data_IF_103252809678
#
_entry.id   IF_103252809678
#
_cell.length_a   1.000
_cell.length_b   1.000
_cell.length_c   1.000
_cell.angle_alpha   90.00
_cell.angle_beta   90.00
_cell.angle_gamma   90.00
#
_symmetry.space_group_name_H-M   'P 1'
#
loop_
_entity.id
_entity.type
_entity.pdbx_description
1 polymer ?
#
# COMPACT_ATOMS: atom_id res chain seq x y z
N UNK A 1 -10.67 -6.56 -11.92
CA UNK A 1 -11.88 -7.67 -10.77
C UNK A 1 -11.22 -7.41 -9.26
N UNK A 2 -12.23 -7.14 -8.31
CA UNK A 2 -11.43 -7.37 -7.15
C UNK A 2 -11.09 -8.58 -6.87
N UNK A 3 -10.22 -8.66 -5.61
CA UNK A 3 -9.50 -9.59 -5.54
C UNK A 3 -10.23 -10.62 -4.08
N UNK A 4 -10.76 -11.70 -3.84
CA UNK A 4 -11.24 -12.34 -2.89
C UNK A 4 -10.35 -12.64 -1.33
N UNK A 5 -10.72 -11.64 -0.44
CA UNK A 5 -9.65 -11.73 0.83
C UNK A 5 -10.24 -10.89 2.04
N UNK A 6 -10.34 -10.86 3.29
CA UNK A 6 -10.59 -10.60 4.33
C UNK A 6 -11.12 -8.89 4.24
N UNK A 7 -10.65 -8.18 3.97
CA UNK A 7 -10.94 -6.82 3.61
C UNK A 7 -11.95 -6.20 2.67
N UNK A 8 -12.34 -7.66 1.62
CA UNK A 8 -13.37 -7.06 0.69
C UNK A 8 -14.17 -8.20 1.25
N UNK A 9 -14.43 -8.90 2.17
CA UNK A 9 -15.36 -9.67 2.82
C UNK A 9 -16.12 -8.91 3.60
N UNK A 10 -15.27 -8.40 4.46
CA UNK A 10 -16.02 -6.97 5.75
C UNK A 10 -16.73 -5.88 5.22
N UNK A 11 -16.39 -5.55 3.79
CA UNK A 11 -16.90 -4.44 2.67
C UNK A 11 -18.28 -4.94 2.18
N UNK A 12 -17.58 -6.17 1.95
CA UNK A 12 -19.05 -6.64 1.26
C UNK A 12 -20.09 -6.95 2.60
N UNK A 13 -19.87 -7.58 3.71
CA UNK A 13 -21.04 -7.62 4.86
C UNK A 13 -21.47 -5.98 5.38
N UNK A 14 -20.69 -5.00 5.16
CA UNK A 14 -20.80 -3.79 5.57
C UNK A 14 -22.22 -3.40 4.20
N UNK A 15 -21.91 -4.09 3.32
CA UNK A 15 -23.04 -3.31 2.14
C UNK A 15 -24.34 -3.94 2.43
N UNK A 16 -24.21 -5.21 3.18
CA UNK A 16 -25.33 -5.60 2.83
C UNK A 16 -25.56 -5.42 4.81
N UNK A 17 -25.05 -4.83 5.33
CA UNK A 17 -25.46 -4.53 6.49
C UNK A 17 -26.88 -3.68 7.36
N UNK A 18 -26.81 -4.35 8.31
CA UNK A 18 -28.28 -2.96 8.59
C UNK A 18 -27.78 -1.73 9.15
N UNK A 19 -26.79 -1.46 8.98
CA UNK A 19 -26.08 -0.21 9.12
C UNK A 19 -24.71 0.20 7.96
N UNK A 20 -24.91 0.72 7.18
CA UNK A 20 -23.90 0.78 6.57
C UNK A 20 -23.41 2.28 6.21
N UNK A 21 -23.18 2.82 7.48
CA UNK A 21 -22.85 3.83 8.22
C UNK A 21 -21.68 3.45 9.10
N UNK A 22 -21.79 1.91 9.78
CA UNK A 22 -20.71 1.02 10.49
C UNK A 22 -19.40 1.32 10.41
N UNK A 23 -18.48 1.86 11.49
CA UNK A 23 -17.14 1.61 10.71
C UNK A 23 -16.81 0.05 10.80
N UNK A 24 -15.87 0.07 9.83
CA UNK A 24 -14.98 -1.15 9.47
C UNK A 24 -14.62 -2.30 10.29
N UNK A 25 -13.70 -1.03 11.09
CA UNK A 25 -13.35 -1.45 12.45
C UNK A 25 -13.94 -2.10 13.16
N UNK A 26 -15.11 -1.49 13.46
CA UNK A 26 -16.00 -2.28 14.76
C UNK A 26 -16.45 -3.63 14.40
N UNK A 27 -16.87 -3.95 13.29
CA UNK A 27 -17.16 -5.24 11.96
C UNK A 27 -16.16 -6.04 12.59
N UNK A 28 -14.92 -5.80 12.09
CA UNK A 28 -13.84 -6.86 12.33
C UNK A 28 -13.70 -6.84 13.61
N UNK A 29 -13.34 -5.92 14.36
CA UNK A 29 -13.46 -6.08 16.43
C UNK A 29 -14.61 -7.30 16.75
N UNK A 30 -15.44 -6.81 16.26
CA UNK A 30 -16.48 -7.88 16.76
C UNK A 30 -16.71 -9.12 16.30
N UNK A 31 -16.49 -9.54 15.34
CA UNK A 31 -16.29 -10.30 14.13
C UNK A 31 -14.73 -11.44 15.04
N UNK A 32 -14.24 -11.19 14.74
CA UNK A 32 -12.73 -11.62 15.64
C UNK A 32 -12.95 -12.44 17.25
N UNK A 33 -13.77 -11.27 17.47
CA UNK A 33 -13.78 -11.78 19.14
C UNK A 33 -14.92 -12.62 19.33
N UNK A 34 -15.70 -12.47 18.36
CA UNK A 34 -17.15 -14.14 18.50
C UNK A 34 -16.32 -14.72 18.05
N UNK A 35 -15.80 -15.16 16.71
CA UNK A 35 -15.04 -16.54 16.63
C UNK A 35 -13.75 -16.97 17.77
N UNK A 36 -13.21 -15.87 17.80
CA UNK A 36 -12.05 -16.39 18.71
C UNK A 36 -12.40 -17.12 20.36
N UNK A 37 -13.70 -16.47 20.84
CA UNK A 37 -14.54 -16.81 21.87
C UNK A 37 -15.34 -17.85 21.78
N UNK A 38 -16.06 -18.11 20.42
CA UNK A 38 -16.38 -19.76 20.31
C UNK A 38 -15.73 -20.33 19.85
N UNK A 39 -14.10 -20.50 19.69
CA UNK A 39 -13.34 -21.30 19.41
C UNK A 39 -12.18 -21.60 20.80
N UNK A 40 -13.04 -20.59 21.65
CA UNK A 40 -11.95 -20.53 23.16
C UNK A 40 -10.47 -20.58 23.00
N UNK A 41 -10.55 -19.67 22.02
CA UNK A 41 -9.11 -19.26 21.75
C UNK A 41 -8.70 -18.09 22.66
N UNK A 42 -7.55 -18.23 23.07
CA UNK A 42 -6.72 -17.22 24.32
C UNK A 42 -5.23 -16.74 23.91
N UNK A 43 -5.41 -15.34 24.17
CA UNK A 43 -4.09 -14.46 23.55
C UNK A 43 -3.16 -15.17 24.36
N UNK A 44 -1.83 -14.64 24.14
CA UNK A 44 -0.89 -14.87 25.29
C UNK A 44 -0.62 -14.33 26.36
N UNK A 45 -1.94 -13.13 26.61
CA UNK A 45 -2.18 -12.23 28.14
C UNK A 45 -3.39 -12.77 28.55
N UNK A 46 -4.09 -13.39 27.97
CA UNK A 46 -5.89 -13.54 28.46
C UNK A 46 -6.79 -12.49 28.37
N UNK A 47 -6.65 -11.74 27.57
CA UNK A 47 -7.18 -10.40 27.47
C UNK A 47 -8.34 -10.51 26.05
N UNK A 48 -9.43 -9.83 26.22
CA UNK A 48 -10.34 -9.53 25.25
C UNK A 48 -9.47 -9.62 23.66
N UNK A 49 -9.53 -10.29 22.88
CA UNK A 49 -9.31 -10.78 21.61
C UNK A 49 -9.96 -9.83 20.32
N UNK A 50 -8.54 -9.00 20.11
CA UNK A 50 -9.12 -8.00 18.48
C UNK A 50 -9.33 -6.99 18.45
N UNK A 51 -9.66 -6.42 19.84
CA UNK A 51 -10.21 -4.88 19.73
C UNK A 51 -9.59 -3.68 19.83
N UNK A 52 -8.54 -3.38 18.82
CA UNK A 52 -7.59 -2.56 18.42
C UNK A 52 -7.61 -1.76 17.16
N UNK A 53 -8.70 -0.82 17.27
CA UNK A 53 -8.80 0.03 15.80
C UNK A 53 -7.58 0.44 14.93
N UNK A 54 -6.21 -0.03 15.65
CA UNK A 54 -4.79 -0.23 14.69
C UNK A 54 -4.92 -1.56 13.41
N UNK A 55 -5.29 -2.41 14.77
CA UNK A 55 -4.87 -3.62 13.77
C UNK A 55 -6.90 -3.99 13.03
N UNK A 56 -7.66 -3.32 13.12
CA UNK A 56 -8.40 -3.65 12.28
C UNK A 56 -8.27 -2.71 10.95
N UNK A 57 -7.29 -1.12 11.40
CA UNK A 57 -7.63 -0.23 10.44
C UNK A 57 -6.44 -0.90 9.28
N UNK A 58 -5.16 -1.66 9.97
CA UNK A 58 -4.43 -2.30 8.68
C UNK A 58 -4.71 -3.71 7.98
N UNK A 59 -6.05 -4.24 8.59
CA UNK A 59 -6.39 -5.40 7.74
C UNK A 59 -7.59 -5.07 6.70
N UNK A 60 -8.16 -4.14 7.10
CA UNK A 60 -9.17 -3.45 6.11
C UNK A 60 -8.27 -2.37 4.91
N UNK A 61 -6.75 -2.21 5.23
CA UNK A 61 -6.38 -1.50 4.16
C UNK A 61 -5.17 -2.51 3.63
N UNK A 62 -5.36 -3.89 3.83
CA UNK A 62 -4.31 -4.89 3.37
C UNK A 62 -2.87 -4.28 3.94
N UNK A 63 -2.69 -3.77 5.00
CA UNK A 63 -1.54 -3.27 5.06
C UNK A 63 -0.87 -4.56 5.79
N UNK A 64 -1.16 -5.54 6.93
CA UNK A 64 -1.15 -6.40 7.26
C UNK A 64 -1.55 -7.82 7.17
N UNK A 65 -1.45 -9.50 7.04
CA UNK A 65 -2.17 -10.68 7.06
C UNK A 65 -3.17 -10.77 8.27
N UNK A 66 -3.88 -11.27 8.37
CA UNK A 66 -4.97 -12.04 9.48
C UNK A 66 -3.85 -12.47 10.67
N UNK A 67 -3.81 -12.02 11.70
CA UNK A 67 -3.52 -12.49 13.19
C UNK A 67 -3.44 -13.95 13.11
N UNK A 68 -1.75 -14.63 13.48
CA UNK A 68 -1.28 -16.28 13.60
C UNK A 68 -2.42 -16.71 13.83
N UNK A 69 -2.77 -16.10 15.58
CA UNK A 69 -3.63 -17.13 16.23
C UNK A 69 -5.26 -16.78 15.50
N UNK A 70 -5.50 -15.96 14.86
CA UNK A 70 -7.03 -15.67 14.52
C UNK A 70 -6.77 -16.85 13.16
N UNK A 71 -6.17 -17.27 12.47
CA UNK A 71 -6.28 -18.19 11.24
C UNK A 71 -5.80 -19.41 11.71
N UNK A 72 -5.70 -19.49 13.15
CA UNK A 72 -5.57 -21.03 13.30
C UNK A 72 -6.61 -21.06 14.27
N UNK A 73 -7.32 -20.40 14.43
CA UNK A 73 -8.67 -20.26 14.87
C UNK A 73 -9.56 -20.66 13.81
N UNK A 74 -9.47 -20.14 12.84
CA UNK A 74 -10.38 -20.62 11.39
C UNK A 74 -9.97 -21.78 10.96
N UNK A 75 -8.63 -21.95 10.83
CA UNK A 75 -8.18 -23.19 10.20
C UNK A 75 -8.50 -24.54 11.01
N UNK A 76 -8.49 -24.67 12.25
CA UNK A 76 -8.49 -25.63 13.17
C UNK A 76 -9.76 -26.10 13.62
N UNK A 77 -10.96 -25.31 13.66
CA UNK A 77 -12.31 -25.47 14.00
C UNK A 77 -12.89 -26.05 12.68
N UNK A 78 -14.23 -26.44 13.12
CA UNK A 78 -15.37 -26.93 12.44
C UNK A 78 -16.07 -25.74 11.47
N UNK A 79 -16.37 -26.01 10.47
CA UNK A 79 -17.71 -24.95 10.29
C UNK A 79 -18.27 -24.51 11.41
N UNK A 80 -19.06 -25.74 11.08
CA UNK A 80 -19.97 -25.93 12.62
C UNK A 80 -20.00 -24.86 13.54
N UNK A 81 -18.82 -25.15 14.61
CA UNK A 81 -18.18 -24.15 15.75
C UNK A 81 -18.16 -22.75 14.83
N UNK A 82 -17.85 -22.58 14.12
CA UNK A 82 -17.24 -20.84 13.77
C UNK A 82 -18.73 -20.35 13.68
N UNK A 83 -20.27 -20.99 12.47
CA UNK A 83 -20.83 -20.52 12.05
C UNK A 83 -22.45 -20.63 13.96
N UNK A 84 -22.06 -21.36 14.66
CA UNK A 84 -22.72 -21.38 15.84
C UNK A 84 -22.00 -20.73 17.13
N UNK A 85 -20.75 -20.17 16.69
CA UNK A 85 -20.46 -19.22 17.59
C UNK A 85 -20.44 -17.79 17.34
N UNK A 86 -20.81 -17.34 16.33
CA UNK A 86 -21.32 -16.07 15.80
C UNK A 86 -22.74 -16.32 15.51
N UNK A 87 -23.97 -17.11 16.02
CA UNK A 87 -25.15 -17.54 16.03
C UNK A 87 -25.33 -16.93 17.25
N UNK A 88 -24.35 -17.48 18.62
CA UNK A 88 -24.30 -17.46 19.77
C UNK A 88 -24.31 -15.90 20.45
N UNK A 89 -22.80 -15.45 19.22
CA UNK A 89 -22.90 -13.93 19.75
C UNK A 89 -23.71 -13.01 19.05
N UNK A 90 -23.90 -13.48 18.58
CA UNK A 90 -25.39 -12.12 17.94
C UNK A 90 -24.68 -11.75 16.76
N UNK A 91 -23.62 -11.81 15.92
CA UNK A 91 -22.91 -11.58 15.13
C UNK A 91 -23.91 -11.50 14.11
N UNK A 92 -24.58 -12.17 13.65
CA UNK A 92 -25.01 -11.95 12.68
C UNK A 92 -26.31 -10.81 12.43
N UNK A 93 -27.07 -11.04 13.70
CA UNK A 93 -28.61 -10.70 14.11
C UNK A 93 -27.71 -9.10 14.12
N UNK A 94 -26.43 -8.82 14.49
CA UNK A 94 -26.13 -7.02 14.96
C UNK A 94 -25.95 -6.36 13.18
N UNK A 95 -24.93 -7.18 12.41
CA UNK A 95 -24.83 -6.80 11.35
C UNK A 95 -24.92 -7.07 9.91
N UNK A 96 -25.53 -7.95 10.01
CA UNK A 96 -26.90 -8.81 8.29
C UNK A 96 -28.16 -8.05 8.42
N UNK A 97 -28.62 -7.53 7.63
CA UNK A 97 -29.77 -6.95 7.35
C UNK A 97 -30.59 -8.68 7.14
N UNK A 98 -31.59 -9.11 7.39
CA UNK A 98 -32.40 -10.70 6.85
C UNK A 98 -32.48 -10.55 5.44
N UNK A 99 -32.89 -9.05 5.18
CA UNK A 99 -33.67 -8.85 3.94
C UNK A 99 -32.62 -9.19 2.54
N UNK A 100 -31.34 -8.77 3.14
CA UNK A 100 -30.05 -9.07 2.38
C UNK A 100 -29.65 -10.65 2.49
N UNK A 101 -29.81 -11.35 3.14
CA UNK A 101 -28.91 -12.49 3.71
C UNK A 101 -28.61 -12.95 2.07
N UNK A 102 -29.66 -13.25 0.82
CA UNK A 102 -29.41 -14.24 -0.21
C UNK A 102 -28.31 -13.23 -0.82
N UNK A 103 -28.72 -12.25 -1.17
CA UNK A 103 -28.15 -10.93 -2.35
C UNK A 103 -26.76 -10.70 -1.68
N UNK A 104 -26.07 -10.78 -0.28
CA UNK A 104 -24.82 -10.98 0.60
C UNK A 104 -24.32 -12.32 0.39
N UNK A 105 -24.65 -13.70 -0.10
CA UNK A 105 -24.17 -15.04 -0.07
C UNK A 105 -24.12 -14.82 -1.79
N UNK A 106 -24.44 -14.19 -2.39
CA UNK A 106 -24.17 -14.06 -3.84
C UNK A 106 -23.10 -13.58 -3.59
N UNK A 107 -23.54 -12.04 -3.56
CA UNK A 107 -22.07 -10.97 -3.60
C UNK A 107 -20.66 -11.86 -2.99
N UNK A 108 -20.90 -12.37 -1.61
CA UNK A 108 -19.63 -13.15 -1.38
C UNK A 108 -18.99 -14.17 -2.47
N UNK A 109 -20.23 -15.17 -2.78
CA UNK A 109 -19.76 -16.31 -3.90
C UNK A 109 -18.85 -15.34 -5.15
N UNK A 110 -19.85 -14.86 -5.75
CA UNK A 110 -19.18 -14.16 -6.70
C UNK A 110 -17.98 -13.45 -6.77
N UNK A 111 -17.55 -12.72 -5.45
CA UNK A 111 -16.42 -12.42 -5.06
C UNK A 111 -15.22 -13.57 -5.10
N UNK A 112 -15.73 -14.65 -4.77
CA UNK A 112 -14.52 -16.29 -4.66
C UNK A 112 -14.49 -16.54 -5.72
N UNK A 113 -16.00 -16.98 -6.44
CA UNK A 113 -15.30 -17.65 -7.85
C UNK A 113 -15.10 -17.01 -8.69
N UNK A 114 -14.98 -15.35 -8.98
CA UNK A 114 -14.27 -14.57 -9.99
C UNK A 114 -12.94 -14.16 -9.44
N UNK A 115 -12.37 -14.76 -8.76
CA UNK A 115 -10.98 -14.50 -8.16
C UNK A 115 -9.91 -15.55 -9.32
N UNK A 116 -9.06 -15.23 -9.96
CA UNK A 116 -8.14 -15.98 -10.67
C UNK A 116 -7.02 -16.53 -9.52
N UNK A 117 -6.54 -16.24 -8.94
CA UNK A 117 -5.91 -16.97 -7.52
C UNK A 117 -6.30 -18.29 -6.87
N UNK A 118 -8.02 -18.11 -6.89
CA UNK A 118 -8.55 -19.52 -6.09
C UNK A 118 -8.41 -20.76 -7.13
N UNK A 119 -8.04 -21.82 -6.85
CA UNK A 119 -8.22 -22.90 -7.88
C UNK A 119 -9.13 -23.36 -7.77
N UNK A 120 -9.64 -23.92 -9.18
CA UNK A 120 -10.52 -24.67 -9.63
C UNK A 120 -11.59 -25.59 -8.91
N UNK A 121 -10.74 -26.74 -8.19
CA UNK A 121 -11.38 -27.34 -7.54
C UNK A 121 -11.97 -27.02 -6.18
N UNK A 122 -11.66 -25.81 -5.64
CA UNK A 122 -11.72 -25.39 -4.63
C UNK A 122 -12.80 -24.48 -4.96
N UNK A 123 -13.19 -23.64 -6.34
CA UNK A 123 -14.30 -23.10 -6.08
C UNK A 123 -15.43 -24.23 -6.51
N UNK A 124 -15.11 -25.20 -7.15
CA UNK A 124 -16.63 -26.86 -7.69
C UNK A 124 -16.71 -27.45 -5.65
N UNK A 125 -15.71 -27.35 -4.99
CA UNK A 125 -16.21 -26.98 -3.74
C UNK A 125 -17.04 -25.93 -3.14
N UNK A 126 -16.94 -25.16 -3.44
CA UNK A 126 -17.74 -24.17 -2.74
C UNK A 126 -19.02 -24.22 -3.47
N UNK A 127 -19.24 -24.44 -4.30
CA UNK A 127 -20.13 -24.83 -5.85
C UNK A 127 -21.29 -25.61 -5.14
N UNK A 128 -20.69 -26.87 -4.76
CA UNK A 128 -21.36 -28.47 -4.49
C UNK A 128 -21.39 -28.26 -3.03
N UNK A 129 -21.38 -27.28 -1.95
CA UNK A 129 -21.36 -27.12 -0.85
C UNK A 129 -22.80 -27.13 -0.21
N UNK A 130 -23.29 -27.81 0.27
CA UNK A 130 -25.26 -28.21 1.32
C UNK A 130 -25.24 -27.39 2.05
N UNK A 131 -25.52 -26.34 2.44
CA UNK A 131 -24.67 -25.34 3.35
C UNK A 131 -26.31 -24.58 3.68
N UNK A 132 -27.02 -23.81 5.06
CA UNK A 132 -27.49 -22.78 5.04
C UNK A 132 -26.37 -20.99 4.98
N UNK A 133 -27.21 -20.17 4.38
CA UNK A 133 -26.74 -18.79 4.25
C UNK A 133 -25.61 -18.80 5.08
N UNK A 134 -25.65 -19.17 6.08
CA UNK A 134 -24.87 -18.23 7.27
C UNK A 134 -23.76 -19.16 7.55
N UNK A 135 -23.83 -20.46 7.27
CA UNK A 135 -22.82 -21.40 6.96
C UNK A 135 -21.70 -21.44 5.90
N UNK A 136 -22.57 -20.68 5.04
CA UNK A 136 -21.67 -20.05 3.74
C UNK A 136 -21.42 -19.16 3.64
N UNK A 137 -21.62 -18.04 4.84
CA UNK A 137 -20.91 -16.76 5.71
C UNK A 137 -19.33 -17.18 6.01
N UNK A 138 -20.09 -17.90 7.09
CA UNK A 138 -18.98 -18.76 7.97
C UNK A 138 -17.77 -19.38 7.14
N UNK A 139 -18.16 -20.40 5.88
CA UNK A 139 -17.14 -20.53 5.14
C UNK A 139 -16.43 -19.80 4.31
N UNK A 140 -17.18 -18.93 3.51
CA UNK A 140 -16.27 -17.56 3.14
C UNK A 140 -15.17 -17.36 4.10
N UNK A 141 -15.46 -16.79 5.38
CA UNK A 141 -14.66 -16.23 6.26
C UNK A 141 -13.37 -17.19 6.72
N UNK A 142 -13.64 -18.80 6.09
CA UNK A 142 -12.39 -19.76 6.97
C UNK A 142 -11.85 -19.49 5.68
N UNK A 143 -12.37 -19.52 4.03
CA UNK A 143 -11.69 -19.28 2.97
C UNK A 143 -10.57 -18.09 3.08
N UNK A 144 -10.88 -16.75 4.02
CA UNK A 144 -10.19 -15.85 4.21
C UNK A 144 -8.97 -16.46 5.26
N UNK A 145 -9.03 -17.05 5.74
CA UNK A 145 -7.88 -17.36 6.88
C UNK A 145 -7.10 -18.64 6.20
N UNK A 146 -7.28 -19.04 4.83
CA UNK A 146 -6.49 -19.59 3.93
C UNK A 146 -5.34 -18.76 2.94
N UNK A 147 -5.88 -17.81 3.02
CA UNK A 147 -4.95 -16.67 1.76
C UNK A 147 -4.15 -15.88 2.74
N UNK A 148 -3.08 -15.18 2.17
CA UNK A 148 -2.38 -13.89 2.67
C UNK A 148 -3.32 -12.77 1.96
N UNK A 149 -3.92 -12.07 3.40
CA UNK A 149 -4.74 -10.96 2.97
C UNK A 149 -4.04 -9.61 2.76
N UNK A 150 -2.25 -9.86 2.82
CA UNK A 150 -1.76 -8.92 2.83
C UNK A 150 -1.20 -8.05 1.77
N UNK A 151 -1.30 -7.11 0.69
CA UNK A 151 -0.93 -6.83 -0.02
C UNK A 151 0.79 -6.96 -0.27
N UNK A 152 0.79 -7.98 -1.27
CA UNK A 152 2.21 -8.21 -1.64
C UNK A 152 2.60 -7.48 -1.87
N UNK A 153 3.97 -7.25 -2.62
CA UNK A 153 5.18 -6.56 -3.50
C UNK A 153 5.26 -7.29 -4.17
N UNK A 154 5.00 -7.15 -5.75
CA UNK A 154 5.09 -8.05 -6.92
C UNK A 154 6.38 -7.49 -7.82
N UNK A 155 7.57 -8.00 -7.89
CA UNK A 155 8.90 -7.18 -8.10
C UNK A 155 8.85 -7.68 -9.78
N UNK A 156 8.67 -6.81 -10.99
CA UNK A 156 8.72 -7.60 -12.37
C UNK A 156 9.65 -6.93 -13.18
N UNK A 157 10.69 -7.53 -13.94
CA UNK A 157 11.58 -6.91 -14.64
C UNK A 157 11.10 -6.56 -16.04
N UNK A 158 11.40 -4.94 -16.27
CA UNK A 158 10.81 -4.86 -17.81
C UNK A 158 12.02 -5.20 -18.81
N UNK A 159 13.63 -4.77 -18.52
CA UNK A 159 15.03 -5.30 -18.82
C UNK A 159 15.75 -5.31 -18.60
N UNK A 160 17.01 -6.04 -18.76
CA UNK A 160 18.12 -6.38 -18.08
C UNK A 160 19.26 -6.50 -19.26
N UNK A 161 20.13 -5.62 -18.73
CA UNK A 161 21.53 -5.32 -19.54
C UNK A 161 22.70 -5.86 -18.58
N UNK A 162 22.78 -7.04 -19.04
CA UNK A 162 23.97 -7.68 -17.85
C UNK A 162 23.84 -7.33 -16.47
N UNK A 163 24.11 -6.57 -15.75
CA UNK A 163 24.07 -6.78 -14.36
C UNK A 163 23.36 -6.09 -13.97
N UNK A 164 22.98 -4.67 -14.71
CA UNK A 164 21.79 -3.75 -15.10
C UNK A 164 20.40 -4.22 -14.80
N UNK A 165 19.34 -3.73 -14.07
CA UNK A 165 17.86 -3.84 -14.12
C UNK A 165 17.37 -2.79 -13.81
N UNK A 166 16.13 -2.94 -15.07
CA UNK A 166 15.15 -2.05 -14.41
C UNK A 166 13.80 -2.64 -14.50
N UNK A 167 13.00 -2.54 -13.15
CA UNK A 167 11.79 -3.07 -13.02
C UNK A 167 10.51 -2.00 -12.38
N UNK A 168 9.60 -3.08 -12.55
CA UNK A 168 8.27 -2.25 -11.56
C UNK A 168 7.85 -2.73 -10.49
N UNK A 169 7.71 -1.97 -9.49
CA UNK A 169 7.23 -2.71 -8.00
C UNK A 169 5.77 -2.10 -7.87
N UNK A 170 5.05 -3.18 -7.73
CA UNK A 170 3.83 -2.12 -6.53
C UNK A 170 4.29 -2.34 -5.31
N UNK A 171 4.05 -1.16 -4.66
CA UNK A 171 3.98 -1.03 -2.94
C UNK A 171 3.48 0.32 -2.87
N UNK A 172 3.99 0.35 -1.52
CA UNK A 172 3.67 1.37 -0.97
C UNK A 172 5.23 2.61 -0.72
N UNK A 173 5.97 3.42 -1.59
CA UNK A 173 7.16 3.99 -1.21
C UNK A 173 7.37 4.39 0.42
N UNK A 174 6.65 4.85 1.19
CA UNK A 174 6.89 5.35 2.24
C UNK A 174 7.28 4.05 3.34
N UNK A 175 6.36 3.08 3.02
CA UNK A 175 6.13 1.65 3.70
C UNK A 175 7.46 0.77 3.41
N UNK A 176 8.26 0.78 2.22
CA UNK A 176 9.29 0.25 1.98
C UNK A 176 10.56 1.36 2.31
N UNK A 177 10.32 2.80 3.02
CA UNK A 177 11.61 3.32 3.17
C UNK A 177 11.90 3.11 4.37
N UNK A 178 10.69 2.86 5.20
CA UNK A 178 11.09 2.93 6.85
C UNK A 178 10.93 1.34 7.11
N UNK A 179 10.70 0.34 6.28
CA UNK A 179 10.62 -1.19 6.99
C UNK A 179 11.61 -1.49 7.74
N UNK A 180 11.88 -1.86 8.76
CA UNK A 180 12.60 -2.24 9.66
C UNK A 180 12.65 -3.71 9.30
N UNK A 181 13.54 -4.68 8.95
CA UNK A 181 13.62 -5.74 8.88
C UNK A 181 15.09 -6.31 8.91
N UNK A 182 15.47 -7.66 9.88
CA UNK A 182 16.72 -7.63 10.25
C UNK A 182 17.96 -7.69 8.89
N UNK A 183 17.28 -8.44 8.17
CA UNK A 183 17.97 -8.68 6.67
C UNK A 183 17.59 -7.71 5.66
N UNK A 184 17.40 -6.33 5.54
CA UNK A 184 17.45 -5.32 4.25
C UNK A 184 19.14 -4.92 3.91
N UNK A 185 19.31 -4.87 2.88
CA UNK A 185 20.35 -4.48 2.09
C UNK A 185 20.00 -3.23 2.20
N UNK A 186 20.90 -1.97 1.95
CA UNK A 186 20.89 -0.83 1.86
C UNK A 186 20.30 -0.63 0.38
N UNK A 187 19.62 0.32 0.51
CA UNK A 187 18.58 0.82 -0.40
C UNK A 187 19.02 2.31 -1.19
N UNK A 188 18.34 2.77 -1.81
CA UNK A 188 17.96 4.32 -1.98
C UNK A 188 16.54 4.35 -2.94
N UNK A 189 15.97 5.48 -1.94
CA UNK A 189 14.50 5.66 -2.30
C UNK A 189 14.67 7.55 -2.28
N UNK A 190 14.28 7.54 -3.58
CA UNK A 190 13.84 8.93 -4.23
C UNK A 190 12.62 9.58 -3.95
N UNK A 191 12.42 10.67 -2.99
CA UNK A 191 11.36 11.47 -2.25
C UNK A 191 11.28 12.32 -3.27
N UNK A 192 10.23 12.73 -4.50
CA UNK A 192 9.88 13.94 -4.71
C UNK A 192 9.48 15.17 -3.90
N UNK A 193 10.51 16.01 -3.91
CA UNK A 193 10.44 17.31 -2.88
C UNK A 193 10.23 18.77 -4.32
N UNK A 194 9.65 19.80 -3.67
CA UNK A 194 9.88 21.07 -4.77
C UNK A 194 11.42 21.92 -4.39
N UNK A 195 11.72 22.69 -5.54
CA UNK A 195 13.20 22.96 -5.66
C UNK A 195 13.61 23.85 -4.30
N UNK A 196 12.78 24.32 -3.37
CA UNK A 196 13.12 25.19 -2.02
C UNK A 196 13.73 23.88 -0.99
N UNK A 197 13.34 23.22 -0.87
CA UNK A 197 13.11 21.91 -0.13
C UNK A 197 12.57 22.28 0.72
N UNK A 198 11.74 22.80 0.77
CA UNK A 198 10.70 22.83 2.24
C UNK A 198 10.69 21.68 2.96
N UNK A 199 10.61 21.82 4.27
CA UNK A 199 10.66 20.98 5.21
C UNK A 199 9.53 20.73 6.10
N UNK A 200 8.62 21.45 5.87
CA UNK A 200 7.51 21.86 6.73
C UNK A 200 5.87 21.17 5.89
N UNK A 201 5.30 20.39 7.08
CA UNK A 201 3.81 19.84 6.43
C UNK A 201 3.05 21.47 6.72
N UNK A 202 2.15 21.48 5.39
CA UNK A 202 1.04 22.79 5.94
C UNK A 202 -0.53 22.42 6.80
N UNK A 203 -0.45 22.90 8.44
CA UNK A 203 -1.05 22.71 8.85
C UNK A 203 -2.28 23.60 8.61
N UNK A 204 -3.99 23.48 8.84
CA UNK A 204 -4.92 24.03 8.67
C UNK A 204 -4.86 25.52 9.47
N UNK A 205 -5.01 26.40 8.53
CA UNK A 205 -4.72 27.77 9.59
C UNK A 205 -3.29 28.64 8.93
N UNK A 206 -2.00 27.87 8.30
CA UNK A 206 -1.09 28.57 8.30
C UNK A 206 -1.81 29.45 7.18
N UNK A 207 -0.71 30.84 7.57
CA UNK A 207 -0.40 32.02 6.44
C UNK A 207 -0.13 31.37 5.36
N UNK A 208 0.74 30.32 4.91
CA UNK A 208 1.69 29.90 3.90
C UNK A 208 1.46 28.47 3.51
N UNK A 209 0.95 28.04 2.92
CA UNK A 209 0.83 27.00 1.95
C UNK A 209 2.10 25.66 1.86
N UNK A 210 2.32 25.12 2.68
CA UNK A 210 3.87 24.26 2.94
C UNK A 210 3.48 22.97 1.95
N UNK A 211 4.25 22.06 1.97
CA UNK A 211 4.47 20.98 1.96
C UNK A 211 2.72 19.71 1.96
N UNK A 212 1.95 19.42 0.96
CA UNK A 212 1.04 18.96 1.39
C UNK A 212 1.32 18.11 2.49
N UNK A 213 0.13 17.36 3.41
CA UNK A 213 0.78 15.83 4.05
C UNK A 213 -0.15 14.77 3.11
N UNK A 214 -0.33 15.21 2.10
CA UNK A 214 -0.86 13.51 1.44
C UNK A 214 -0.20 13.03 0.30
N UNK A 215 0.84 14.21 -0.33
CA UNK A 215 1.66 13.99 -1.15
C UNK A 215 2.59 12.67 -0.67
N UNK A 216 4.00 12.47 -1.21
CA UNK A 216 4.98 11.72 -0.74
C UNK A 216 5.60 12.37 0.03
N UNK A 217 6.35 13.50 -0.19
CA UNK A 217 6.84 14.76 0.77
C UNK A 217 6.10 14.79 2.18
N UNK A 218 5.00 14.75 2.12
CA UNK A 218 5.06 15.10 3.03
C UNK A 218 4.56 13.69 4.46
N UNK A 219 4.31 12.85 3.97
CA UNK A 219 4.36 11.54 4.54
C UNK A 219 5.50 11.20 4.67
N UNK A 220 6.86 11.44 4.10
CA UNK A 220 7.66 11.46 4.47
C UNK A 220 8.07 11.79 5.92
N UNK A 221 7.99 13.35 5.88
CA UNK A 221 8.15 14.49 6.93
C UNK A 221 7.57 13.40 8.05
N UNK A 222 6.11 13.31 8.36
CA UNK A 222 5.32 12.43 8.78
C UNK A 222 5.91 11.50 9.57
N UNK A 223 6.09 10.63 8.34
CA UNK A 223 6.94 9.31 9.11
C UNK A 223 8.11 9.85 9.85
N UNK A 224 9.00 10.70 9.62
CA UNK A 224 10.27 11.04 10.21
C UNK A 224 10.16 11.61 11.82
N UNK A 225 9.06 12.72 11.32
CA UNK A 225 8.20 12.98 12.74
C UNK A 225 7.77 11.72 13.92
N UNK A 226 6.84 11.07 13.20
CA UNK A 226 7.00 9.78 14.12
C UNK A 226 7.88 9.14 14.55
N UNK A 227 8.99 9.04 14.51
CA UNK A 227 9.93 8.68 14.74
C UNK A 227 11.02 9.29 15.56
N UNK A 228 10.64 10.67 15.79
CA UNK A 228 11.40 11.60 16.51
C UNK A 228 12.36 12.43 16.15
N UNK A 229 11.98 12.29 14.82
CA UNK A 229 13.27 13.69 13.87
C UNK A 229 12.57 14.99 13.78
N UNK A 230 13.06 16.12 14.07
CA UNK A 230 12.09 17.00 13.93
C UNK A 230 12.99 17.72 13.00
N UNK A 231 12.14 18.96 12.19
CA UNK A 231 12.28 19.40 11.24
C UNK A 231 13.40 20.13 10.82
N UNK A 232 14.30 20.51 12.30
CA UNK A 232 15.38 21.46 12.01
C UNK A 232 16.58 20.28 12.22
N UNK A 233 16.18 19.19 12.67
CA UNK A 233 17.49 17.94 12.63
C UNK A 233 17.46 17.38 10.94
N UNK A 234 16.31 17.36 10.23
CA UNK A 234 15.93 17.21 8.96
C UNK A 234 17.08 17.76 8.14
N UNK A 235 16.74 18.95 8.21
CA UNK A 235 17.91 20.19 7.41
C UNK A 235 18.74 20.17 7.66
N UNK A 236 19.18 19.52 8.92
CA UNK A 236 20.64 19.75 9.42
C UNK A 236 21.38 18.38 8.79
N UNK A 237 20.92 17.54 8.51
CA UNK A 237 20.94 15.98 8.07
C UNK A 237 21.06 16.19 6.70
N UNK A 238 20.94 16.99 5.62
CA UNK A 238 20.66 17.09 4.37
C UNK A 238 21.69 17.32 3.69
N UNK A 239 22.62 16.42 2.75
CA UNK A 239 23.71 16.74 2.36
C UNK A 239 23.19 17.19 0.81
N UNK A 240 23.30 18.46 0.77
CA UNK A 240 23.10 18.84 -0.50
C UNK A 240 24.25 18.56 -1.35
N UNK A 241 24.46 18.20 -2.65
CA UNK A 241 25.66 18.31 -3.40
C UNK A 241 25.12 19.00 -4.48
N UNK A 242 24.48 19.67 -5.03
CA UNK A 242 23.98 21.21 -6.15
C UNK A 242 22.68 21.74 -5.78
N UNK A 243 22.56 22.68 -4.04
CA UNK A 243 21.27 23.41 -4.01
C UNK A 243 21.60 24.26 -4.81
N UNK A 244 21.30 24.53 -6.08
CA UNK A 244 20.80 25.52 -6.42
C UNK A 244 19.76 26.10 -6.91
N UNK A 245 18.30 25.67 -6.49
CA UNK A 245 16.94 25.72 -6.34
C UNK A 245 16.13 25.57 -7.10
N UNK A 246 16.66 24.63 -8.37
CA UNK A 246 16.49 24.33 -9.70
C UNK A 246 15.81 22.63 -9.61
N UNK A 247 15.19 22.47 -10.68
CA UNK A 247 14.79 21.06 -11.15
C UNK A 247 15.86 20.33 -11.29
N UNK A 248 15.81 19.14 -10.49
CA UNK A 248 16.93 18.27 -10.94
C UNK A 248 17.91 18.32 -9.71
N UNK A 249 18.10 19.38 -8.37
CA UNK A 249 18.71 19.25 -7.26
C UNK A 249 18.53 18.19 -6.82
N UNK A 250 19.45 17.62 -6.29
CA UNK A 250 19.44 16.43 -5.41
C UNK A 250 20.25 16.80 -3.92
N UNK A 251 19.60 16.16 -2.63
CA UNK A 251 19.67 16.14 -1.13
C UNK A 251 19.60 14.67 -1.10
N UNK A 252 20.78 14.54 0.06
CA UNK A 252 20.89 13.31 0.64
C UNK A 252 20.45 13.04 1.86
N UNK A 253 19.58 11.97 2.42
CA UNK A 253 18.90 12.20 3.83
C UNK A 253 19.21 10.41 4.12
N UNK A 254 20.42 10.58 5.13
CA UNK A 254 20.44 9.10 5.51
C UNK A 254 19.52 8.60 6.76
N UNK A 255 18.88 7.67 6.98
CA UNK A 255 18.06 7.20 8.39
C UNK A 255 18.12 5.94 8.36
N UNK A 256 18.89 4.93 9.37
CA UNK A 256 19.00 3.71 9.26
C UNK A 256 19.43 2.97 7.80
N UNK A 257 18.83 2.31 7.06
CA UNK A 257 19.70 1.02 6.04
C UNK A 257 18.87 1.90 4.86
N UNK A 258 18.25 3.37 4.87
CA UNK A 258 17.58 3.36 3.81
C UNK A 258 18.63 5.55 3.77
N UNK A 259 18.96 5.23 1.98
CA UNK A 259 19.17 6.56 1.99
C UNK A 259 18.35 6.86 0.86
N UNK A 260 17.88 8.74 1.26
CA UNK A 260 17.07 9.04 0.24
C UNK A 260 17.65 10.24 -0.54
N UNK A 261 17.73 9.86 -1.89
CA UNK A 261 17.82 11.20 -2.66
C UNK A 261 16.55 11.92 -2.44
N UNK A 262 16.49 13.29 -1.93
CA UNK A 262 15.64 13.99 -2.22
C UNK A 262 15.88 14.72 -3.50
N UNK A 263 14.34 14.49 -4.52
CA UNK A 263 14.81 15.14 -5.71
C UNK A 263 13.60 16.16 -6.53
N UNK A 264 14.68 17.65 -6.67
CA UNK A 264 13.65 18.18 -6.83
C UNK A 264 12.49 18.46 -8.40
N UNK A 265 11.34 18.22 -8.52
CA UNK A 265 10.61 17.25 -9.39
C UNK A 265 9.57 18.96 -9.69
N UNK A 266 9.73 20.17 -9.16
CA UNK A 266 8.47 21.01 -9.20
C UNK A 266 9.04 22.49 -7.98
N UNK A 267 8.66 23.53 -8.99
CA UNK A 267 8.66 24.96 -8.22
C UNK A 267 7.73 25.50 -8.00
N UNK A 268 7.41 25.70 -6.39
CA UNK A 268 6.21 26.32 -6.13
C UNK A 268 6.01 27.71 -6.66
N UNK A 269 5.23 28.74 -7.64
CA UNK A 269 4.63 29.59 -8.16
C UNK A 269 4.17 30.56 -6.59
N UNK A 270 3.92 31.85 -6.91
CA UNK A 270 3.47 33.11 -5.46
C UNK A 270 2.60 32.72 -5.07
N UNK A 271 1.57 31.49 -5.52
CA UNK A 271 0.55 31.14 -5.11
C UNK A 271 0.70 29.83 -4.38
N UNK A 272 1.86 29.21 -4.20
CA UNK A 272 2.47 28.04 -3.93
C UNK A 272 1.70 27.03 -4.25
N UNK A 273 1.49 27.14 -5.84
CA UNK A 273 0.98 25.86 -6.23
C UNK A 273 2.78 25.36 -6.89
N UNK A 274 2.73 23.87 -7.11
CA UNK A 274 3.63 23.40 -7.32
C UNK A 274 3.47 22.72 -9.24
N UNK A 275 4.03 23.39 -9.78
CA UNK A 275 4.01 23.56 -11.55
C UNK A 275 5.10 22.97 -11.80
N UNK A 276 4.79 22.13 -12.66
CA UNK A 276 6.04 20.73 -13.06
C UNK A 276 5.45 20.85 -14.73
N UNK A 277 6.33 20.60 -15.74
CA UNK A 277 5.87 19.67 -16.69
C UNK A 277 6.86 18.97 -17.18
N UNK A 278 6.37 17.99 -18.14
CA UNK A 278 6.90 16.51 -19.06
C UNK A 278 8.34 16.81 -19.09
N UNK A 279 8.75 18.18 -19.61
CA UNK A 279 10.24 18.53 -19.72
C UNK A 279 10.69 18.35 -18.39
N UNK A 280 10.34 19.45 -17.67
CA UNK A 280 11.07 19.14 -16.33
C UNK A 280 10.96 17.60 -15.51
N UNK A 281 10.06 17.26 -15.43
CA UNK A 281 9.79 16.24 -14.81
C UNK A 281 10.56 14.80 -15.72
N UNK A 282 11.28 15.02 -17.24
CA UNK A 282 12.75 14.27 -17.22
C UNK A 282 13.99 14.59 -16.82
N UNK A 283 14.07 15.98 -17.36
CA UNK A 283 14.97 16.81 -16.50
C UNK A 283 15.45 16.40 -15.67
N UNK A 284 14.70 16.38 -14.57
CA UNK A 284 14.58 15.69 -13.25
C UNK A 284 15.10 14.24 -12.83
N UNK A 285 14.91 13.61 -13.87
CA UNK A 285 14.83 11.99 -14.13
C UNK A 285 16.25 11.97 -14.71
N UNK A 286 16.80 13.13 -15.41
CA UNK A 286 18.27 12.61 -16.38
C UNK A 286 19.33 13.07 -15.28
N UNK A 287 18.46 13.94 -14.20
CA UNK A 287 19.52 14.26 -12.85
C UNK A 287 19.78 13.06 -12.22
N UNK A 288 18.75 12.41 -11.68
CA UNK A 288 18.85 11.86 -10.98
C UNK A 288 19.61 10.68 -11.45
N UNK A 289 19.86 9.70 -13.01
CA UNK A 289 20.44 9.44 -13.23
C UNK A 289 22.07 9.20 -13.35
N UNK A 290 22.04 10.85 -13.78
CA UNK A 290 23.48 11.04 -13.75
C UNK A 290 24.41 11.10 -12.67
N UNK A 291 23.55 11.82 -11.29
CA UNK A 291 23.49 11.41 -9.99
C UNK A 291 23.48 9.95 -9.46
N UNK A 292 22.80 8.70 -9.28
CA UNK A 292 22.64 7.22 -9.01
C UNK A 292 23.99 6.99 -9.80
N UNK A 293 24.94 7.08 -11.12
CA UNK A 293 25.92 6.50 -11.97
C UNK A 293 26.82 7.13 -10.90
N UNK A 294 26.90 8.51 -10.54
CA UNK A 294 28.35 8.33 -9.68
C UNK A 294 28.25 8.13 -7.88
N UNK A 295 26.99 8.32 -7.48
CA UNK A 295 27.17 8.08 -6.27
C UNK A 295 25.98 7.07 -5.19
N UNK A 296 25.78 6.00 -6.43
CA UNK A 296 24.53 5.14 -5.77
C UNK A 296 24.99 4.18 -5.52
N UNK A 297 26.16 3.41 -5.89
CA UNK A 297 27.26 2.43 -5.32
C UNK A 297 26.61 0.97 -5.61
N UNK A 298 25.90 0.88 -6.33
CA UNK A 298 25.10 -0.30 -7.30
C UNK A 298 23.97 -0.81 -5.98
N UNK A 299 23.50 0.26 -5.04
CA UNK A 299 22.35 -0.13 -4.13
C UNK A 299 20.82 -0.20 -4.94
N UNK A 300 20.14 -0.53 -4.56
CA UNK A 300 18.80 -0.38 -5.62
C UNK A 300 18.00 0.84 -5.49
N UNK A 301 18.15 1.22 -6.32
CA UNK A 301 17.01 2.87 -6.26
C UNK A 301 15.51 2.52 -6.95
N UNK A 302 14.98 3.02 -5.77
CA UNK A 302 13.48 3.17 -5.85
C UNK A 302 12.90 4.18 -6.29
N UNK A 303 11.81 4.69 -7.65
CA UNK A 303 11.42 5.84 -7.98
C UNK A 303 10.46 5.91 -7.66
N UNK A 304 9.14 6.57 -7.42
CA UNK A 304 7.96 6.66 -7.16
C UNK A 304 7.68 7.48 -8.85
N UNK A 305 6.16 6.80 -9.34
CA UNK A 305 5.54 7.56 -10.11
C UNK A 305 5.97 9.25 -9.77
N UNK A 306 6.38 9.88 -10.84
CA UNK A 306 6.75 11.61 -10.98
C UNK A 306 5.74 12.52 -11.97
N UNK A 307 5.16 13.38 -10.94
CA UNK A 307 3.93 14.55 -12.08
C UNK A 307 2.23 13.51 -11.68
N UNK A 308 2.13 12.78 -11.24
CA UNK A 308 0.74 12.27 -10.79
C UNK A 308 0.01 12.99 -9.88
N UNK A 309 -1.17 12.70 -9.81
CA UNK A 309 -2.11 13.49 -8.71
C UNK A 309 -2.15 14.33 -8.18
N UNK A 310 -0.39 15.16 -6.97
CA UNK A 310 -0.43 16.41 -6.17
C UNK A 310 0.32 17.37 -6.99
N UNK A 311 0.88 17.08 -8.58
CA UNK A 311 1.72 17.74 -9.48
C UNK A 311 0.83 18.27 -10.00
N UNK A 312 0.79 19.68 -10.52
CA UNK A 312 -0.06 20.17 -11.69
C UNK A 312 0.46 19.75 -13.24
N UNK A 313 1.51 18.59 -13.16
CA UNK A 313 1.88 18.01 -14.54
C UNK A 313 0.96 17.65 -15.45
N UNK A 314 -0.31 16.69 -14.80
CA UNK A 314 -1.59 16.13 -14.95
C UNK A 314 -0.62 14.83 -15.78
N UNK A 315 0.23 14.31 -15.52
CA UNK A 315 0.35 12.79 -15.99
C UNK A 315 -0.48 11.91 -15.29
N UNK A 316 -1.07 11.19 -15.95
CA UNK A 316 -1.77 10.07 -15.33
C UNK A 316 -0.64 9.17 -15.10
N UNK A 317 -1.03 8.13 -14.26
CA UNK A 317 0.04 6.89 -13.59
C UNK A 317 0.70 6.08 -14.68
N UNK A 318 0.03 5.74 -15.74
CA UNK A 318 0.37 5.59 -17.17
C UNK A 318 1.81 6.10 -17.87
N UNK A 319 1.30 7.83 -18.17
CA UNK A 319 1.92 8.63 -18.49
C UNK A 319 3.31 8.77 -18.05
N UNK A 320 3.12 8.69 -16.75
CA UNK A 320 4.16 9.02 -15.72
C UNK A 320 5.41 7.81 -15.58
N UNK A 321 4.56 6.58 -15.98
CA UNK A 321 5.25 4.98 -16.28
C UNK A 321 6.08 5.50 -17.25
N UNK A 322 5.41 5.35 -18.32
CA UNK A 322 6.14 5.67 -19.92
C UNK A 322 7.26 6.96 -19.72
N UNK A 323 6.92 8.06 -19.23
CA UNK A 323 7.93 9.07 -19.05
C UNK A 323 9.28 8.73 -18.36
N UNK A 324 9.01 8.26 -17.57
CA UNK A 324 10.40 7.62 -16.68
C UNK A 324 11.29 6.35 -16.94
N UNK A 325 10.22 5.22 -17.83
CA UNK A 325 10.82 4.15 -18.66
C UNK A 325 11.63 4.52 -19.85
N UNK A 326 11.07 5.87 -20.67
CA UNK A 326 11.55 6.08 -22.01
C UNK A 326 12.70 6.59 -21.55
N UNK A 327 12.50 7.85 -20.49
CA UNK A 327 13.72 8.30 -20.10
C UNK A 327 15.00 7.61 -20.10
N UNK A 328 14.61 6.34 -18.68
CA UNK A 328 16.07 5.75 -18.71
C UNK A 328 16.30 4.85 -19.89
N UNK A 329 15.41 4.22 -20.49
CA UNK A 329 16.17 3.73 -22.01
C UNK A 329 16.66 4.56 -22.74
N UNK A 330 16.37 5.92 -23.01
CA UNK A 330 16.92 6.92 -23.67
C UNK A 330 18.59 7.01 -22.89
N UNK A 331 18.80 6.76 -21.94
CA UNK A 331 19.91 6.63 -21.09
C UNK A 331 21.00 5.76 -20.20
N UNK A 332 20.51 4.81 -20.98
CA UNK A 332 20.43 2.98 -20.53
C UNK A 332 22.38 3.25 -20.12
N UNK A 333 23.24 4.32 -20.78
CA UNK A 333 24.74 4.29 -20.67
C UNK A 333 25.24 4.47 -19.54
N UNK A 334 23.63 5.30 -18.77
CA UNK A 334 24.10 5.57 -16.87
C UNK A 334 23.49 4.61 -16.26
N UNK A 335 23.02 3.75 -16.54
CA UNK A 335 22.43 2.86 -15.85
C UNK A 335 23.90 2.05 -15.15
N UNK A 336 23.51 1.78 -13.64
CA UNK A 336 24.86 1.32 -12.89
C UNK A 336 23.52 0.72 -11.44
N UNK A 337 23.44 -0.69 -11.91
CA UNK A 337 22.69 -1.34 -10.79
C UNK A 337 21.29 -1.43 -11.11
N UNK A 338 20.10 -1.65 -9.99
CA UNK A 338 18.68 -2.24 -10.36
C UNK A 338 18.20 -1.01 -10.21
N UNK A 339 17.48 -0.30 -10.79
CA UNK A 339 16.23 0.93 -10.63
C UNK A 339 14.99 0.20 -10.88
N UNK A 340 13.89 0.37 -9.84
CA UNK A 340 12.93 -0.23 -9.60
C UNK A 340 11.40 1.11 -9.23
N UNK A 341 11.00 0.75 -10.51
CA UNK A 341 9.55 2.31 -10.43
C UNK A 341 8.86 1.31 -10.18
N UNK A 342 8.10 2.87 -8.62
CA UNK A 342 7.27 2.34 -7.41
C UNK A 342 6.03 2.64 -8.04
N UNK A 343 4.89 1.68 -8.04
CA UNK A 343 3.48 2.05 -8.57
C UNK A 343 2.88 2.11 -7.09
N UNK A 344 2.28 2.67 -6.98
CA UNK A 344 1.40 2.67 -5.28
C UNK A 344 0.34 1.22 -6.22
N UNK A 345 0.58 0.65 -4.72
CA UNK A 345 0.19 -0.61 -4.67
C UNK A 345 -1.39 -0.93 -5.02
N UNK A 346 -2.11 0.07 -4.51
CA UNK A 346 -3.56 0.68 -4.88
C UNK A 346 -3.67 0.79 -5.74
N UNK A 347 -3.21 1.22 -7.09
CA UNK A 347 -3.11 1.79 -8.16
C UNK A 347 -2.79 0.73 -9.36
N UNK A 348 -2.62 -0.30 -8.61
CA UNK A 348 -2.12 -1.93 -9.43
C UNK A 348 -3.13 -2.57 -10.56
N UNK A 349 -4.96 -2.60 -10.24
CA UNK A 349 -5.68 -2.75 -11.53
C UNK A 349 -5.59 -1.78 -12.56
N UNK A 350 -5.45 -0.21 -12.00
CA UNK A 350 -5.49 0.83 -12.93
C UNK A 350 -4.22 0.48 -13.99
N UNK A 351 -3.04 0.15 -13.59
CA UNK A 351 -2.21 -0.50 -14.72
C UNK A 351 -1.45 -1.60 -15.04
N UNK A 352 -2.35 -2.35 -14.72
CA UNK A 352 -1.91 -3.97 -15.57
C UNK A 352 -2.80 -3.85 -16.68
N UNK A 353 -3.41 -3.12 -16.93
CA UNK A 353 -4.15 -3.10 -18.41
C UNK A 353 -2.59 -2.28 -19.60
N UNK A 354 -2.07 -1.16 -18.74
CA UNK A 354 -1.03 -0.57 -19.37
C UNK A 354 0.10 -1.58 -19.52
N UNK A 355 0.97 -2.58 -18.30
CA UNK A 355 1.68 -2.92 -18.22
C UNK A 355 2.03 -4.41 -18.55
N UNK A 356 0.52 -4.65 -19.38
CA UNK A 356 0.94 -5.98 -20.18
C UNK A 356 0.60 -5.89 -21.64
N UNK A 357 0.79 -4.75 -21.91
CA UNK A 357 0.87 -4.27 -23.64
C UNK A 357 2.74 -4.03 -23.86
N UNK A 358 3.04 -3.41 -22.83
CA UNK A 358 4.72 -3.59 -22.70
C UNK A 358 5.66 -4.63 -23.01
#
# INVERSE_FOLDING_TARGET
>A
MSKFCFANYIKIIKNHGRNKKIANEKIIGDLMTDVCYACKTVNKSGDEYYNSKELASKLINRKEDLPKAFKETLLNNSLKTINNGLIEYNFYKQYINPNEISHLVTSLKDLYVNDSEIANDAKDRLCNLKCTSFEMISYLLMECGKINNKLMSEKNTIFAFGHNKVNYVYDDIINLSFAVKRNIKEKIVVIPVDADFNMRVSNFGDDKFFVTENSIHGKWLQALHEKGITESEIVNRIKYKNRQNNIGSIGEFKYSKTLFYLLACSKFDENNVAHSSKIKIKEAIIALLNYYNSFGQRYELYIPLLGTKSSRAKLSNAASFDLILSTIKENEILLNGTINIVIYIKDKEEMENFLNAL
#
